data_IF_502836419081
#
_entry.id   IF_502836419081
#
_cell.length_a   1.000
_cell.length_b   1.000
_cell.length_c   1.000
_cell.angle_alpha   90.00
_cell.angle_beta   90.00
_cell.angle_gamma   90.00
#
_symmetry.space_group_name_H-M   'P 1'
#
loop_
_entity.id
_entity.type
_entity.pdbx_description
1 polymer ?
#
# COMPACT_ATOMS: atom_id res chain seq x y z
N UNK A 1 -4.01 8.54 -20.64
CA UNK A 1 -2.41 9.13 -20.25
C UNK A 1 -1.60 9.51 -21.19
N UNK A 2 -1.30 8.53 -21.82
CA UNK A 2 -0.46 8.57 -23.00
C UNK A 2 -0.96 9.62 -24.21
N UNK A 3 -0.31 10.58 -24.27
CA UNK A 3 -0.31 12.01 -25.65
C UNK A 3 -0.93 13.02 -25.06
N UNK A 4 -0.92 13.38 -23.20
CA UNK A 4 -1.42 14.87 -22.43
C UNK A 4 -0.49 14.84 -21.46
N UNK A 5 0.92 13.98 -21.27
CA UNK A 5 2.32 14.83 -20.44
C UNK A 5 2.96 14.48 -21.42
N UNK A 6 3.92 15.28 -20.98
CA UNK A 6 5.50 15.09 -22.06
C UNK A 6 6.44 14.37 -21.37
N UNK A 7 7.21 13.80 -21.85
CA UNK A 7 8.22 12.43 -21.09
C UNK A 7 8.87 13.16 -20.18
N UNK A 8 9.19 14.31 -19.93
CA UNK A 8 9.68 14.82 -18.76
C UNK A 8 8.94 14.88 -17.34
N UNK A 9 7.75 15.12 -17.94
CA UNK A 9 6.52 14.88 -16.56
C UNK A 9 6.19 13.16 -16.61
N UNK A 10 6.36 12.22 -17.51
CA UNK A 10 6.73 11.13 -16.77
C UNK A 10 7.16 10.66 -15.88
N UNK A 11 8.57 11.20 -15.86
CA UNK A 11 10.04 10.50 -15.15
C UNK A 11 9.75 10.69 -13.77
N UNK A 12 9.11 11.58 -13.12
CA UNK A 12 8.79 11.94 -11.50
C UNK A 12 7.50 10.57 -11.09
N UNK A 13 6.48 10.33 -12.12
CA UNK A 13 5.55 9.18 -11.74
C UNK A 13 6.21 8.04 -11.62
N UNK A 14 6.76 7.95 -13.11
CA UNK A 14 7.77 6.44 -13.09
C UNK A 14 8.74 6.16 -12.22
N UNK A 15 9.36 7.09 -11.61
CA UNK A 15 10.06 6.96 -10.60
C UNK A 15 9.76 6.37 -9.09
N UNK A 16 8.19 7.30 -8.95
CA UNK A 16 7.68 7.00 -7.67
C UNK A 16 7.22 5.31 -7.96
N UNK A 17 6.67 5.23 -8.73
CA UNK A 17 6.38 3.68 -9.05
C UNK A 17 7.08 3.14 -9.23
N UNK A 18 8.24 3.21 -9.63
CA UNK A 18 9.51 1.72 -9.06
C UNK A 18 9.73 1.71 -7.91
N UNK A 19 9.73 2.75 -7.42
CA UNK A 19 10.40 2.40 -5.74
C UNK A 19 9.32 2.19 -5.13
N UNK A 20 8.53 2.55 -5.03
CA UNK A 20 6.97 2.28 -4.30
C UNK A 20 7.16 0.37 -4.86
N UNK A 21 6.98 0.05 -6.15
CA UNK A 21 6.78 -1.29 -6.20
C UNK A 21 7.96 -2.13 -5.89
N UNK A 22 9.62 -1.62 -5.40
CA UNK A 22 10.54 -2.04 -4.61
C UNK A 22 10.30 -2.30 -3.44
N UNK A 23 9.54 -1.37 -2.86
CA UNK A 23 9.76 -1.01 -1.56
C UNK A 23 8.59 -2.21 -0.88
N UNK A 24 7.46 -1.83 -2.12
CA UNK A 24 6.37 -3.10 -1.55
C UNK A 24 6.30 -4.45 -1.66
N UNK A 25 7.37 -4.67 -2.57
CA UNK A 25 8.02 -6.22 -2.73
C UNK A 25 8.97 -7.11 -1.87
N UNK A 26 9.67 -6.09 -0.70
CA UNK A 26 10.43 -5.84 0.13
C UNK A 26 9.74 -6.30 1.52
N UNK A 27 8.93 -5.33 1.50
CA UNK A 27 7.95 -5.38 2.63
C UNK A 27 6.90 -6.35 2.89
N UNK A 28 6.20 -6.64 1.80
CA UNK A 28 4.97 -7.49 1.79
C UNK A 28 5.59 -8.79 1.75
N UNK A 29 6.39 -9.19 0.95
CA UNK A 29 7.07 -10.79 0.94
C UNK A 29 7.46 -11.42 2.19
N UNK A 30 8.28 -10.28 3.02
CA UNK A 30 8.48 -10.90 4.62
C UNK A 30 7.11 -10.40 5.63
N UNK A 31 6.04 -9.66 5.56
CA UNK A 31 5.29 -9.22 6.51
C UNK A 31 3.91 -9.95 5.95
N UNK A 32 3.54 -10.70 5.27
CA UNK A 32 2.57 -11.15 4.45
C UNK A 32 3.36 -12.45 4.90
N UNK A 33 4.15 -13.05 4.36
CA UNK A 33 4.76 -14.25 4.80
C UNK A 33 4.77 -14.44 6.21
N UNK A 34 5.29 -13.11 7.30
CA UNK A 34 4.89 -13.42 8.42
C UNK A 34 2.98 -13.41 9.17
N UNK A 35 2.36 -12.70 9.00
CA UNK A 35 1.03 -12.50 9.30
C UNK A 35 0.27 -13.33 8.74
N UNK A 36 0.58 -14.05 7.30
CA UNK A 36 -0.61 -14.97 6.62
C UNK A 36 0.21 -16.38 6.54
N UNK A 37 1.53 -17.04 6.21
CA UNK A 37 2.39 -17.28 6.11
C UNK A 37 2.62 -18.50 7.26
N UNK A 38 3.21 -17.72 7.99
CA UNK A 38 3.41 -18.66 9.75
C UNK A 38 2.13 -19.16 10.39
N UNK A 39 1.00 -18.23 10.83
CA UNK A 39 -0.25 -18.53 11.52
C UNK A 39 -1.06 -19.47 10.09
N UNK A 40 -0.72 -19.78 9.21
CA UNK A 40 -1.30 -20.81 8.18
C UNK A 40 -0.42 -22.12 8.72
N UNK A 41 1.06 -22.31 8.86
CA UNK A 41 1.57 -23.19 9.34
C UNK A 41 1.49 -23.64 10.71
N UNK A 42 1.42 -22.84 11.59
CA UNK A 42 1.42 -23.36 12.90
C UNK A 42 -0.02 -23.89 12.82
N UNK A 43 -1.11 -23.22 12.39
CA UNK A 43 -2.49 -23.48 12.25
C UNK A 43 -2.59 -24.57 11.68
N UNK A 44 -1.70 -25.62 10.34
CA UNK A 44 -2.01 -26.58 10.31
C UNK A 44 -1.23 -27.87 11.15
N UNK A 45 0.12 -27.42 11.32
CA UNK A 45 0.96 -28.43 12.23
C UNK A 45 0.86 -28.50 13.85
N UNK A 46 0.16 -27.59 14.37
CA UNK A 46 -0.79 -27.81 16.00
C UNK A 46 -1.80 -28.64 16.22
N UNK A 47 -2.92 -28.02 15.73
CA UNK A 47 -3.81 -29.32 15.51
C UNK A 47 -3.44 -30.94 15.01
N UNK A 48 -2.85 -30.61 14.07
CA UNK A 48 -2.61 -32.51 13.25
C UNK A 48 -1.79 -32.86 14.66
N UNK A 49 -0.68 -32.67 14.97
CA UNK A 49 0.30 -32.60 15.74
C UNK A 49 -0.59 -32.78 17.15
N UNK A 50 -1.69 -32.17 17.78
CA UNK A 50 -2.09 -32.67 18.98
C UNK A 50 -3.75 -33.72 18.29
N UNK A 51 -3.70 -33.66 17.25
CA UNK A 51 -4.97 -34.53 17.56
C UNK A 51 -4.51 -36.25 17.08
N UNK A 52 -3.08 -36.32 16.49
CA UNK A 52 -2.63 -37.72 16.23
C UNK A 52 -2.13 -37.39 18.35
N UNK A 53 -1.54 -36.86 19.25
CA UNK A 53 -1.02 -37.04 20.51
C UNK A 53 -2.44 -37.88 21.15
N UNK A 54 -3.56 -36.72 21.38
CA UNK A 54 -4.38 -36.70 21.92
C UNK A 54 -5.40 -37.37 21.68
N UNK A 55 -5.91 -38.92 20.18
CA UNK A 55 -6.53 -39.40 19.12
C UNK A 55 -7.98 -38.23 19.69
N UNK A 56 -7.71 -37.09 19.61
CA UNK A 56 -9.39 -36.34 19.66
C UNK A 56 -9.68 -35.06 18.44
N UNK A 57 -9.83 -36.16 17.28
CA UNK A 57 -10.39 -35.56 16.45
C UNK A 57 -11.27 -34.59 15.86
N UNK A 58 -11.85 -34.03 17.43
CA UNK A 58 -12.90 -32.75 16.78
C UNK A 58 -12.54 -31.28 16.89
N UNK A 59 -11.04 -31.39 17.39
CA UNK A 59 -9.78 -30.11 17.73
C UNK A 59 -10.05 -29.72 16.25
N UNK A 60 -9.88 -30.37 15.39
CA UNK A 60 -10.28 -29.75 14.01
C UNK A 60 -11.14 -28.51 13.84
N UNK A 61 -12.05 -28.97 14.58
CA UNK A 61 -12.95 -27.76 14.51
C UNK A 61 -13.15 -26.32 14.66
N UNK A 62 -12.18 -26.28 15.81
CA UNK A 62 -11.58 -25.16 16.13
C UNK A 62 -11.04 -24.43 15.44
N UNK A 63 -10.61 -24.39 14.53
CA UNK A 63 -9.70 -24.40 13.08
C UNK A 63 -10.47 -23.30 12.50
N UNK A 64 -11.27 -22.95 12.05
CA UNK A 64 -11.42 -21.85 11.31
C UNK A 64 -12.26 -20.69 12.30
N UNK A 65 -12.28 -20.86 13.50
CA UNK A 65 -12.43 -19.82 14.67
C UNK A 65 -10.93 -19.36 15.03
N UNK A 66 -9.73 -20.02 14.45
CA UNK A 66 -8.38 -19.07 14.61
C UNK A 66 -8.03 -18.79 13.96
N UNK A 67 -8.67 -19.33 12.75
CA UNK A 67 -7.85 -18.91 11.50
C UNK A 67 -8.42 -17.51 10.52
N UNK A 68 -9.36 -17.71 10.83
CA UNK A 68 -10.34 -16.50 9.78
C UNK A 68 -9.66 -15.01 10.81
N UNK A 69 -9.96 -14.88 11.93
CA UNK A 69 -9.56 -13.88 12.22
C UNK A 69 -8.52 -13.31 12.24
N UNK A 70 -7.06 -13.66 12.36
CA UNK A 70 -5.89 -13.55 12.07
C UNK A 70 -5.96 -13.27 10.33
N UNK A 71 -6.63 -13.91 9.04
CA UNK A 71 -6.52 -13.78 7.88
C UNK A 71 -7.04 -12.52 7.54
N UNK A 72 -8.28 -11.55 8.60
CA UNK A 72 -9.12 -10.52 8.56
C UNK A 72 -8.47 -9.43 8.96
N UNK A 73 -7.67 -9.58 9.80
CA UNK A 73 -6.68 -8.47 10.49
C UNK A 73 -5.38 -8.51 9.86
N UNK A 74 -3.99 -9.35 8.91
CA UNK A 74 -3.66 -9.45 7.80
C UNK A 74 -4.39 -8.38 6.88
N UNK A 75 -5.36 -9.07 6.18
CA UNK A 75 -6.07 -8.31 5.14
C UNK A 75 -5.88 -6.69 5.62
N UNK A 76 -6.80 -6.21 6.34
CA UNK A 76 -6.66 -4.76 6.82
C UNK A 76 -5.35 -4.08 7.08
N UNK A 77 -4.54 -4.74 7.75
CA UNK A 77 -2.94 -3.73 7.73
C UNK A 77 -2.35 -4.04 6.34
N UNK A 78 -2.89 -4.80 5.48
CA UNK A 78 -2.50 -4.61 4.12
C UNK A 78 -2.54 -3.52 3.14
N UNK A 79 -3.45 -2.83 3.21
CA UNK A 79 -3.90 -1.57 2.64
C UNK A 79 -3.40 -0.22 3.45
N UNK A 80 -3.36 -0.53 4.72
CA UNK A 80 -2.69 0.67 5.64
C UNK A 80 -0.97 0.62 4.88
N UNK A 81 -0.34 -0.27 4.52
CA UNK A 81 1.00 -0.22 4.63
C UNK A 81 1.57 0.10 2.94
N UNK A 82 0.34 -0.39 2.41
CA UNK A 82 0.56 -0.04 0.88
C UNK A 82 0.79 1.56 0.91
N UNK A 83 -0.54 2.06 1.56
CA UNK A 83 -0.73 3.47 1.46
C UNK A 83 0.42 4.35 2.19
N UNK A 84 0.73 3.88 3.06
CA UNK A 84 2.12 4.58 3.64
C UNK A 84 3.37 4.27 2.80
N UNK A 85 3.52 3.36 2.34
CA UNK A 85 4.64 2.76 1.00
C UNK A 85 4.99 3.35 0.00
N UNK A 86 3.33 4.12 -0.55
CA UNK A 86 3.32 4.91 -2.05
C UNK A 86 3.75 6.55 -1.46
N UNK A 87 2.94 6.85 -0.42
CA UNK A 87 3.20 8.21 0.02
C UNK A 87 5.05 8.61 0.50
N UNK A 88 5.53 7.82 0.61
CA UNK A 88 6.74 7.54 1.09
C UNK A 88 7.71 7.58 -0.04
N UNK A 89 7.53 6.84 -1.63
CA UNK A 89 7.93 7.02 -2.52
C UNK A 89 7.69 8.34 -2.87
N UNK A 90 6.47 8.66 -2.84
CA UNK A 90 6.12 10.49 -3.66
C UNK A 90 7.71 11.24 -2.72
N UNK A 91 7.40 10.92 -1.49
CA UNK A 91 8.67 11.96 -0.58
C UNK A 91 10.23 12.08 -1.09
N UNK A 92 10.58 10.54 -1.81
CA UNK A 92 11.97 10.67 -1.87
C UNK A 92 11.50 10.70 -3.33
N UNK A 93 10.98 10.82 -3.88
CA UNK A 93 11.46 11.15 -5.36
C UNK A 93 10.95 12.74 -6.06
N UNK A 94 9.80 13.53 -4.87
CA UNK A 94 10.04 14.96 -4.60
C UNK A 94 11.16 15.21 -4.02
N UNK A 95 11.98 14.77 -3.36
CA UNK A 95 13.48 15.39 -3.18
C UNK A 95 14.70 15.06 -4.15
N UNK A 96 14.43 13.80 -4.51
CA UNK A 96 15.75 13.89 -5.67
C UNK A 96 15.01 14.46 -7.27
N UNK A 97 13.84 14.84 -7.56
CA UNK A 97 13.52 15.47 -9.25
C UNK A 97 13.56 16.94 -8.83
N UNK A 98 12.54 17.17 -7.60
CA UNK A 98 12.42 18.57 -7.49
C UNK A 98 10.89 18.60 -7.08
N UNK A 99 10.34 19.30 -5.82
CA UNK A 99 9.05 19.27 -5.32
C UNK A 99 7.64 19.75 -6.15
N UNK A 100 8.15 21.01 -6.92
CA UNK A 100 7.53 21.83 -7.17
C UNK A 100 7.12 21.34 -9.25
N UNK A 101 8.24 20.50 -9.36
CA UNK A 101 7.87 19.46 -10.55
C UNK A 101 6.90 18.41 -10.41
N UNK A 102 6.92 17.75 -9.66
CA UNK A 102 6.23 16.87 -8.69
C UNK A 102 4.74 16.93 -8.83
N UNK A 103 4.80 18.20 -7.81
CA UNK A 103 3.30 18.87 -7.12
C UNK A 103 2.66 19.45 -8.61
N UNK A 104 3.27 20.07 -9.70
CA UNK A 104 2.69 20.69 -10.84
C UNK A 104 2.28 19.38 -11.82
N UNK A 105 2.91 18.19 -11.91
CA UNK A 105 2.18 17.47 -12.87
C UNK A 105 1.17 16.51 -11.88
N UNK A 106 1.12 16.42 -10.88
CA UNK A 106 -0.23 15.86 -9.87
C UNK A 106 -0.96 16.71 -10.29
N UNK A 107 -1.42 17.93 -9.68
CA UNK A 107 -1.89 18.52 -10.28
C UNK A 107 -2.67 18.40 -11.80
N UNK A 108 -2.09 18.43 -12.23
CA UNK A 108 -2.55 18.48 -13.93
C UNK A 108 -3.22 17.35 -13.97
N UNK A 109 -2.82 16.22 -13.53
CA UNK A 109 -3.38 15.20 -13.60
C UNK A 109 -4.84 14.49 -12.88
N UNK A 110 -4.93 15.48 -11.57
CA UNK A 110 -6.04 15.76 -11.06
C UNK A 110 -7.44 16.83 -12.04
N UNK A 111 -6.56 17.77 -12.54
CA UNK A 111 -7.73 18.51 -13.50
C UNK A 111 -8.22 17.67 -15.02
N UNK A 112 -7.30 16.43 -15.01
CA UNK A 112 -7.92 15.72 -15.98
C UNK A 112 -8.88 15.02 -15.89
N UNK A 113 -9.72 14.66 -14.96
CA UNK A 113 -10.85 14.18 -14.74
C UNK A 113 -11.20 12.67 -14.52
N UNK A 114 -9.72 12.16 -14.91
CA UNK A 114 -9.87 10.41 -15.35
C UNK A 114 -10.96 9.99 -14.30
N UNK A 115 -11.75 9.14 -14.93
CA UNK A 115 -12.82 8.61 -14.10
C UNK A 115 -12.21 7.46 -13.32
N UNK A 116 -10.93 6.74 -13.56
CA UNK A 116 -9.98 5.57 -12.58
C UNK A 116 -9.48 6.32 -11.31
N UNK A 117 -9.46 7.97 -11.43
CA UNK A 117 -8.93 8.52 -10.25
C UNK A 117 -9.74 8.95 -9.49
N UNK A 118 -10.97 9.10 -9.99
CA UNK A 118 -12.29 9.42 -9.06
C UNK A 118 -13.00 8.27 -8.92
N UNK A 119 -12.63 7.15 -9.14
CA UNK A 119 -12.90 6.06 -8.56
C UNK A 119 -12.26 5.53 -7.23
N UNK A 120 -10.89 6.29 -7.10
CA UNK A 120 -9.82 6.20 -5.95
C UNK A 120 -10.71 7.22 -5.18
N UNK A 121 -10.80 8.67 -5.57
CA UNK A 121 -11.30 9.72 -4.74
C UNK A 121 -12.50 8.75 -3.95
N UNK A 122 -13.46 8.23 -4.71
CA UNK A 122 -14.85 8.24 -4.16
C UNK A 122 -14.44 6.62 -3.63
N UNK A 123 -13.71 5.93 -3.56
CA UNK A 123 -13.66 4.51 -2.47
C UNK A 123 -14.58 3.46 -3.45
N UNK A 124 -15.15 3.83 -4.94
CA UNK A 124 -15.08 2.84 -5.68
C UNK A 124 -14.82 1.83 -6.55
N UNK A 125 -13.57 2.13 -6.16
CA UNK A 125 -12.46 1.23 -7.25
C UNK A 125 -11.71 -0.10 -6.52
N UNK A 126 -12.89 -0.92 -5.68
CA UNK A 126 -12.76 -2.03 -5.24
C UNK A 126 -11.15 -2.27 -4.22
N UNK A 127 -11.39 -3.34 -3.96
CA UNK A 127 -10.28 -4.07 -2.90
C UNK A 127 -9.03 -3.75 -3.21
N UNK A 128 -8.63 -3.69 -4.61
CA UNK A 128 -7.49 -3.61 -4.99
C UNK A 128 -6.98 -1.96 -4.79
N UNK A 129 -8.14 -1.15 -5.17
CA UNK A 129 -7.49 0.39 -5.22
C UNK A 129 -7.94 0.91 -3.98
N UNK A 130 -8.74 0.14 -2.89
CA UNK A 130 -8.94 0.78 -1.68
C UNK A 130 -7.71 1.00 -0.64
N UNK A 131 -6.61 0.35 -1.41
CA UNK A 131 -5.50 0.60 -0.16
C UNK A 131 -4.35 1.23 -0.53
N UNK A 132 -4.82 2.04 -1.63
CA UNK A 132 -3.75 3.27 -2.53
C UNK A 132 -4.07 4.44 -1.72
N UNK A 133 -3.25 4.90 -1.50
CA UNK A 133 -3.66 7.14 -1.56
C UNK A 133 -4.42 7.24 -3.14
N UNK A 134 -5.05 8.32 -2.72
CA UNK A 134 -5.70 9.14 -4.04
C UNK A 134 -4.69 10.31 -4.35
N UNK A 135 -5.31 10.95 -5.66
CA UNK A 135 -3.74 11.92 -6.39
C UNK A 135 -4.35 12.89 -5.28
N UNK A 136 -5.39 13.05 -4.50
CA UNK A 136 -5.45 14.89 -3.72
C UNK A 136 -4.81 13.76 -2.42
N UNK A 137 -4.98 13.01 -1.91
CA UNK A 137 -3.51 12.61 -0.77
C UNK A 137 -2.41 12.75 -0.94
N UNK A 138 -2.23 12.50 -2.47
CA UNK A 138 -0.35 12.43 -2.95
C UNK A 138 -0.18 13.88 -3.00
N UNK A 139 -0.58 14.71 -3.05
CA UNK A 139 -1.20 16.03 -3.21
C UNK A 139 -0.59 16.83 -1.97
N UNK A 140 -1.47 16.85 -1.16
CA UNK A 140 -1.56 17.36 0.07
C UNK A 140 -0.12 16.77 1.32
N UNK A 141 -0.21 15.30 0.84
CA UNK A 141 0.99 14.89 1.67
C UNK A 141 2.18 16.05 1.06
N UNK A 142 2.26 15.96 -0.43
CA UNK A 142 3.94 16.89 -0.71
C UNK A 142 3.58 17.80 -0.40
N UNK A 143 2.61 19.00 -0.04
CA UNK A 143 2.19 20.17 0.31
C UNK A 143 2.75 20.25 1.66
N UNK A 144 2.26 19.71 2.72
CA UNK A 144 2.33 19.16 3.87
C UNK A 144 4.00 19.05 4.08
N UNK A 145 4.69 18.19 3.42
CA UNK A 145 6.00 18.16 3.71
C UNK A 145 6.94 19.46 3.31
N UNK A 146 6.17 20.10 2.16
CA UNK A 146 7.06 21.56 2.55
C UNK A 146 7.29 22.23 3.24
N UNK A 147 5.48 22.65 3.76
CA UNK A 147 5.76 23.55 5.08
C UNK A 147 6.31 23.07 5.81
N UNK A 148 6.74 21.93 6.05
CA UNK A 148 7.84 21.02 7.29
C UNK A 148 8.97 21.91 6.94
N UNK A 149 9.49 21.34 5.41
CA UNK A 149 10.88 21.63 5.29
C UNK A 149 11.42 23.37 5.34
N UNK A 150 10.28 24.02 5.28
CA UNK A 150 10.62 25.45 5.00
C UNK A 150 10.77 25.92 6.18
N UNK A 151 9.96 25.32 7.38
CA UNK A 151 10.15 25.82 8.48
C UNK A 151 11.76 25.51 9.18
N UNK A 152 11.87 24.22 8.77
CA UNK A 152 13.26 24.09 9.10
C UNK A 152 14.88 23.86 8.75
N UNK A 153 14.49 25.62 7.94
CA UNK A 153 15.52 26.03 7.21
C UNK A 153 15.62 28.00 7.59
N UNK A 154 15.11 27.99 8.74
CA UNK A 154 15.17 29.49 9.44
C UNK A 154 15.46 29.65 10.80
#
# INVERSE_FOLDING_TARGET
MMGKLTVEEWRPLVASSLLFEKKIRRTLRGRAFLLTGVPLIISLAVPISVAILLQMAWIIFLYPILVLPLAYLGGRSYSRDLKKARLEADTQVSALIGKDSFLNVLKKIDMMGLDDIDRLKTGRGGRRLAGLPSITERIEHLQTASSLDRYSTT
#
